data_IF_176595333561
#
_entry.id   IF_176595333561
#
_cell.length_a   1.000
_cell.length_b   1.000
_cell.length_c   1.000
_cell.angle_alpha   90.00
_cell.angle_beta   90.00
_cell.angle_gamma   90.00
#
_symmetry.space_group_name_H-M   'P 1'
#
loop_
_entity.id
_entity.type
_entity.pdbx_description
1 polymer ?
#
# COMPACT_ATOMS: atom_id res chain seq x y z
N UNK A 1 12.66 -15.66 10.12
CA UNK A 1 11.89 -14.70 9.08
C UNK A 1 12.77 -13.69 8.79
N UNK A 2 13.03 -13.41 7.87
CA UNK A 2 13.75 -12.29 7.53
C UNK A 2 12.86 -10.93 7.54
N UNK A 3 13.90 -10.30 7.84
CA UNK A 3 13.10 -8.71 8.20
C UNK A 3 12.30 -8.04 7.18
N UNK A 4 13.05 -8.06 5.58
CA UNK A 4 12.55 -8.01 4.34
C UNK A 4 10.93 -8.50 4.14
N UNK A 5 10.79 -10.05 5.05
CA UNK A 5 9.79 -10.83 4.09
C UNK A 5 8.22 -10.30 5.80
N UNK A 6 8.46 -9.86 6.40
CA UNK A 6 7.85 -9.16 7.80
C UNK A 6 7.41 -7.59 7.24
N UNK A 7 8.20 -6.94 6.41
CA UNK A 7 8.15 -5.71 5.66
C UNK A 7 7.19 -5.80 4.78
N UNK A 8 7.50 -6.50 3.87
CA UNK A 8 6.68 -6.73 2.45
C UNK A 8 5.24 -7.13 3.05
N UNK A 9 5.10 -8.29 4.10
CA UNK A 9 3.84 -8.88 4.44
C UNK A 9 2.65 -7.68 5.15
N UNK A 10 3.43 -7.30 5.80
CA UNK A 10 2.95 -6.01 6.45
C UNK A 10 2.69 -4.63 5.59
N UNK A 11 3.18 -4.43 4.44
CA UNK A 11 2.56 -3.57 3.40
C UNK A 11 1.57 -4.25 2.56
N UNK A 12 1.04 -5.64 2.31
CA UNK A 12 0.85 -5.70 1.64
C UNK A 12 -0.63 -6.07 2.13
N UNK A 13 -0.29 -6.31 3.41
CA UNK A 13 -1.88 -6.45 4.33
C UNK A 13 -2.57 -5.00 4.75
N UNK A 14 -1.74 -3.82 4.34
CA UNK A 14 -2.06 -2.57 4.58
C UNK A 14 -3.17 -2.05 3.45
N UNK A 15 -2.36 -2.79 2.35
CA UNK A 15 -2.49 -1.66 0.95
C UNK A 15 -4.17 -2.65 0.48
N UNK A 16 -3.83 -3.92 0.83
CA UNK A 16 -5.52 -4.88 0.53
C UNK A 16 -6.27 -4.05 1.72
N UNK A 17 -6.27 -3.68 2.86
CA UNK A 17 -7.24 -3.01 3.77
C UNK A 17 -7.44 -1.94 3.45
N UNK A 18 -6.80 -1.20 2.82
CA UNK A 18 -6.84 0.48 1.94
C UNK A 18 -8.12 0.22 0.57
N UNK A 19 -7.39 -0.42 0.16
CA UNK A 19 -8.28 -1.47 -1.15
C UNK A 19 -9.59 -1.21 -0.63
N UNK A 20 -9.71 -2.38 0.52
CA UNK A 20 -11.32 -2.88 0.46
C UNK A 20 -12.00 -1.65 1.35
N UNK A 21 -11.10 -0.44 1.59
CA UNK A 21 -12.08 -0.02 2.27
C UNK A 21 -12.18 1.58 1.30
N UNK A 22 -11.79 1.50 0.22
CA UNK A 22 -11.96 2.17 -0.85
C UNK A 22 -13.60 2.46 -1.49
N UNK A 23 -14.26 3.58 -1.03
CA UNK A 23 -15.91 3.46 -1.31
C UNK A 23 -16.16 4.16 -2.92
N UNK A 24 -15.29 4.39 -3.57
CA UNK A 24 -15.21 4.52 -5.30
C UNK A 24 -13.76 4.80 -6.04
N UNK A 25 -13.68 4.97 -7.17
CA UNK A 25 -12.67 5.28 -8.04
C UNK A 25 -11.61 6.33 -7.75
N UNK A 26 -12.39 7.02 -7.65
CA UNK A 26 -11.12 8.47 -7.05
C UNK A 26 -10.23 7.84 -5.53
N UNK A 27 -11.53 7.02 -4.67
CA UNK A 27 -10.60 7.06 -3.36
C UNK A 27 -9.87 5.51 -3.84
N UNK A 28 -9.64 4.43 -4.97
CA UNK A 28 -8.91 3.53 -5.34
C UNK A 28 -7.41 4.29 -5.85
N UNK A 29 -7.83 5.50 -6.57
CA UNK A 29 -6.64 6.08 -6.90
C UNK A 29 -5.83 6.88 -6.18
N UNK A 30 -6.57 7.41 -5.06
CA UNK A 30 -6.02 7.79 -4.03
C UNK A 30 -4.63 7.37 -3.47
N UNK A 31 -5.17 5.63 -3.22
CA UNK A 31 -4.65 4.38 -2.74
C UNK A 31 -3.55 3.66 -3.68
N UNK A 32 -3.64 4.26 -4.90
CA UNK A 32 -2.41 3.75 -5.69
C UNK A 32 -1.19 5.04 -5.83
N UNK A 33 -1.74 6.04 -5.18
CA UNK A 33 -1.00 6.93 -5.82
C UNK A 33 -0.17 7.20 -4.06
N UNK A 34 -0.85 6.71 -2.96
CA UNK A 34 0.23 6.64 -1.61
C UNK A 34 0.80 5.86 -1.94
N UNK A 35 0.35 4.11 -2.43
CA UNK A 35 1.38 3.14 -2.77
C UNK A 35 2.06 3.50 -3.32
N UNK A 36 2.18 3.79 -4.91
CA UNK A 36 3.12 4.44 -5.78
C UNK A 36 3.98 5.56 -6.19
N UNK A 37 3.48 6.21 -5.76
CA UNK A 37 4.06 7.67 -5.91
C UNK A 37 6.05 7.99 -5.33
N UNK A 38 5.76 8.70 -5.81
CA UNK A 38 7.92 9.45 -5.16
C UNK A 38 8.28 9.00 -3.72
N UNK A 39 6.81 9.27 -3.15
CA UNK A 39 6.97 9.46 -1.46
C UNK A 39 6.18 8.11 -1.22
N UNK A 40 5.81 7.07 -2.23
CA UNK A 40 4.56 6.17 -1.80
C UNK A 40 5.01 5.29 -1.11
N UNK A 41 4.78 3.95 -0.04
CA UNK A 41 5.19 3.48 0.50
C UNK A 41 5.94 1.96 0.31
N UNK A 42 5.61 1.87 -1.37
CA UNK A 42 6.24 0.95 -2.04
C UNK A 42 8.14 1.31 -2.49
N UNK A 43 8.14 3.31 -2.44
CA UNK A 43 9.09 3.13 -3.17
C UNK A 43 10.01 4.08 -1.85
N UNK A 44 9.55 4.45 -0.76
CA UNK A 44 10.61 4.34 0.44
C UNK A 44 10.56 3.12 1.26
N UNK A 45 10.54 1.77 0.55
CA UNK A 45 11.14 0.44 1.44
C UNK A 45 12.41 0.12 0.55
#
# INVERSE_FOLDING_TARGET
MNDATTGLDTLENSLLAEIASAADEPAIEAVRIAAFGKKGAVSEM
#
